data_IF_941965791541
#
_entry.id   IF_941965791541
#
_cell.length_a   1.000
_cell.length_b   1.000
_cell.length_c   1.000
_cell.angle_alpha   90.00
_cell.angle_beta   90.00
_cell.angle_gamma   90.00
#
_symmetry.space_group_name_H-M   'P 1'
#
loop_
_entity.id
_entity.type
_entity.pdbx_description
1 polymer ?
#
# COMPACT_ATOMS: atom_id res chain seq x y z
N UNK A 1 13.97 15.04 -15.53
CA UNK A 1 14.82 14.35 -16.07
C UNK A 1 16.57 14.69 -15.61
N UNK A 2 17.29 13.77 -14.43
CA UNK A 2 17.89 14.09 -13.58
C UNK A 2 19.44 13.59 -14.09
N UNK A 3 20.34 14.33 -14.34
CA UNK A 3 21.45 13.84 -14.66
C UNK A 3 22.68 13.49 -14.34
N UNK A 4 23.43 12.69 -14.35
CA UNK A 4 24.47 12.27 -12.87
C UNK A 4 25.82 13.25 -13.96
N UNK A 5 26.51 13.64 -13.06
CA UNK A 5 27.86 13.98 -13.97
C UNK A 5 28.76 12.00 -13.59
N UNK A 6 29.47 11.62 -14.43
CA UNK A 6 30.76 11.13 -14.43
C UNK A 6 31.82 11.83 -14.04
N UNK A 7 32.28 11.31 -13.31
CA UNK A 7 34.22 11.88 -13.22
C UNK A 7 34.84 10.61 -13.56
N UNK A 8 36.03 10.87 -14.53
CA UNK A 8 37.06 10.53 -15.00
C UNK A 8 38.06 11.11 -14.43
N UNK A 9 39.08 9.90 -14.48
CA UNK A 9 40.64 10.42 -14.22
C UNK A 9 41.31 8.77 -14.50
N UNK A 10 42.43 8.81 -15.64
CA UNK A 10 43.48 8.89 -16.31
C UNK A 10 44.73 8.67 -16.16
N UNK A 11 45.19 8.00 -16.39
CA UNK A 11 46.42 7.37 -17.23
C UNK A 11 47.93 7.55 -16.53
N UNK A 12 48.36 6.33 -16.19
CA UNK A 12 50.11 6.37 -16.53
C UNK A 12 50.73 5.19 -16.57
N UNK A 13 51.62 4.71 -17.31
CA UNK A 13 52.50 3.86 -17.97
C UNK A 13 53.82 3.57 -16.47
N UNK A 14 54.15 2.10 -16.40
CA UNK A 14 55.21 1.87 -16.75
C UNK A 14 55.74 0.26 -17.09
N UNK A 15 56.46 0.23 -17.80
CA UNK A 15 57.03 -1.55 -17.87
C UNK A 15 57.70 -2.54 -16.78
N UNK A 16 57.83 -3.47 -17.03
CA UNK A 16 58.65 -4.19 -16.44
C UNK A 16 58.28 -5.35 -16.68
N UNK A 17 59.56 -6.76 -17.61
CA UNK A 17 59.64 -8.06 -17.19
C UNK A 17 60.52 -8.64 -16.20
N UNK A 18 60.36 -9.08 -15.36
CA UNK A 18 60.84 -10.08 -14.39
C UNK A 18 60.80 -11.13 -13.78
N UNK A 19 60.84 -12.31 -14.14
CA UNK A 19 60.32 -13.70 -14.01
C UNK A 19 60.29 -13.68 -12.32
N UNK A 20 59.39 -14.91 -12.06
CA UNK A 20 59.99 -15.13 -10.74
C UNK A 20 58.51 -16.07 -10.34
N UNK A 21 59.10 -16.95 -10.08
CA UNK A 21 57.95 -18.32 -9.88
C UNK A 21 57.68 -17.97 -8.13
N UNK A 22 56.19 -18.01 -7.70
CA UNK A 22 55.73 -17.32 -6.48
C UNK A 22 54.50 -17.92 -6.05
N UNK A 23 54.27 -19.30 -5.76
CA UNK A 23 52.83 -20.04 -5.45
C UNK A 23 52.18 -19.39 -4.81
N UNK A 24 50.70 -19.29 -5.89
CA UNK A 24 49.90 -18.54 -5.52
C UNK A 24 49.16 -19.24 -4.31
N UNK A 25 49.25 -18.47 -2.79
CA UNK A 25 48.56 -18.73 -1.98
C UNK A 25 47.20 -18.02 -2.21
N UNK A 26 46.57 -18.72 -2.13
CA UNK A 26 44.79 -18.58 -2.90
C UNK A 26 44.52 -18.27 -1.40
N UNK A 27 44.51 -17.04 -1.33
CA UNK A 27 43.78 -16.93 -0.03
C UNK A 27 42.36 -16.78 0.21
N UNK A 28 41.31 -17.56 1.14
CA UNK A 28 40.08 -17.77 0.89
C UNK A 28 39.40 -16.18 0.33
N UNK A 29 38.44 -16.66 -1.31
CA UNK A 29 38.19 -15.23 -1.70
C UNK A 29 36.96 -14.81 -0.40
N UNK A 30 37.10 -14.01 -0.01
CA UNK A 30 35.68 -13.38 0.98
C UNK A 30 34.53 -13.11 0.12
N UNK A 31 33.40 -14.62 0.02
CA UNK A 31 32.17 -14.10 -0.88
C UNK A 31 31.68 -12.90 -0.27
N UNK A 32 31.54 -11.95 -0.54
CA UNK A 32 30.20 -11.09 0.07
C UNK A 32 28.91 -11.84 0.10
N UNK A 33 28.14 -11.39 1.38
CA UNK A 33 26.62 -11.85 1.37
C UNK A 33 26.21 -11.59 0.22
N UNK A 34 25.62 -12.61 -0.60
CA UNK A 34 24.67 -12.15 -1.42
C UNK A 34 23.36 -11.23 -0.93
N UNK A 35 22.95 -10.13 -1.92
CA UNK A 35 21.51 -9.28 -0.90
C UNK A 35 20.74 -10.50 -1.17
N UNK A 36 20.49 -10.17 0.42
CA UNK A 36 19.07 -11.28 0.38
C UNK A 36 17.95 -10.35 0.66
N UNK A 37 16.62 -11.00 -0.02
CA UNK A 37 15.18 -10.67 -0.09
C UNK A 37 15.17 -9.94 0.99
N UNK A 38 14.00 -8.64 1.46
CA UNK A 38 14.10 -8.44 2.59
C UNK A 38 12.76 -9.54 3.51
N UNK A 39 12.97 -9.80 4.44
CA UNK A 39 12.30 -11.07 5.16
C UNK A 39 10.57 -10.43 5.68
N UNK A 40 9.75 -10.97 5.06
CA UNK A 40 8.34 -10.10 5.27
C UNK A 40 8.12 -9.88 6.45
N UNK A 41 7.18 -8.92 6.81
CA UNK A 41 6.97 -8.34 8.10
C UNK A 41 6.65 -9.62 8.91
N UNK A 42 7.13 -9.36 10.51
CA UNK A 42 6.47 -10.38 11.31
C UNK A 42 5.03 -10.10 11.75
N UNK A 43 3.99 -10.72 12.57
CA UNK A 43 2.98 -10.58 12.65
C UNK A 43 2.45 -9.53 13.44
N UNK A 44 3.20 -9.17 14.62
CA UNK A 44 3.32 -7.73 15.36
C UNK A 44 3.19 -7.06 14.70
N UNK A 45 4.30 -6.50 13.59
CA UNK A 45 4.87 -5.09 12.69
C UNK A 45 3.60 -5.31 11.62
N UNK A 46 2.86 -6.64 11.14
CA UNK A 46 2.28 -6.18 9.95
C UNK A 46 0.81 -5.90 10.71
N UNK A 47 0.07 -6.02 12.04
CA UNK A 47 -0.67 -5.95 12.82
C UNK A 47 -0.59 -4.00 12.86
N UNK A 48 0.63 -3.39 13.49
CA UNK A 48 0.61 -2.38 13.39
C UNK A 48 0.75 -1.26 12.16
N UNK A 49 1.03 -1.96 10.85
CA UNK A 49 1.38 -1.54 10.07
C UNK A 49 -0.39 -1.21 9.09
N UNK A 50 -0.73 -2.80 9.23
CA UNK A 50 -2.20 -2.64 8.67
C UNK A 50 -2.92 -1.62 9.40
N UNK A 51 -3.01 -1.33 10.41
CA UNK A 51 -3.74 -0.27 10.99
C UNK A 51 -3.83 1.42 11.08
N UNK A 52 -2.44 1.00 10.31
CA UNK A 52 -1.99 2.43 10.05
C UNK A 52 -2.44 3.01 8.56
N UNK A 53 -2.28 1.53 7.85
CA UNK A 53 -2.84 2.47 6.66
C UNK A 53 -4.09 2.26 6.47
N UNK A 54 -5.03 1.67 7.06
CA UNK A 54 -6.39 1.53 7.12
C UNK A 54 -6.99 2.92 7.70
N UNK A 55 -6.01 3.34 8.36
CA UNK A 55 -6.83 4.51 9.79
C UNK A 55 -7.26 5.95 8.83
N UNK A 56 -6.12 5.86 7.94
CA UNK A 56 -7.24 7.37 6.71
C UNK A 56 -8.44 6.94 6.15
N UNK A 57 -8.71 5.91 5.24
CA UNK A 57 -9.73 5.51 4.67
C UNK A 57 -11.08 5.52 5.93
N UNK A 58 -10.78 4.87 7.01
CA UNK A 58 -11.80 4.55 8.41
C UNK A 58 -12.08 6.01 8.48
N UNK A 59 -11.33 6.55 8.67
CA UNK A 59 -11.94 8.76 8.92
C UNK A 59 -12.46 8.81 8.20
N UNK A 60 -12.18 8.77 7.00
CA UNK A 60 -12.85 9.82 6.01
C UNK A 60 -14.35 8.73 5.55
N UNK A 61 -14.46 7.80 5.98
CA UNK A 61 -15.48 6.79 5.95
C UNK A 61 -16.61 7.40 7.20
N UNK A 62 -16.14 7.46 7.74
CA UNK A 62 -16.79 7.62 9.35
C UNK A 62 -16.87 9.18 8.85
N UNK A 63 -16.74 10.46 8.77
CA UNK A 63 -16.86 11.82 8.42
C UNK A 63 -18.15 11.37 7.16
N UNK A 64 -18.07 10.87 6.46
CA UNK A 64 -19.05 10.71 5.65
C UNK A 64 -20.42 9.94 6.04
N UNK A 65 -20.40 9.13 6.65
CA UNK A 65 -21.71 8.21 7.03
C UNK A 65 -22.25 9.41 8.48
N UNK A 66 -21.29 10.11 9.26
CA UNK A 66 -22.36 11.46 10.08
C UNK A 66 -22.63 12.54 9.49
N UNK A 67 -22.02 13.00 7.97
CA UNK A 67 -22.68 14.00 6.71
C UNK A 67 -23.90 13.34 6.62
N UNK A 68 -23.97 11.91 5.96
CA UNK A 68 -25.42 11.34 5.50
C UNK A 68 -26.41 11.49 6.75
N UNK A 69 -25.89 10.83 7.76
CA UNK A 69 -26.84 10.77 9.04
C UNK A 69 -27.58 12.08 9.67
N UNK A 70 -26.43 13.51 9.57
CA UNK A 70 -26.88 14.70 10.31
C UNK A 70 -27.48 15.18 8.78
N UNK A 71 -28.16 14.66 7.59
CA UNK A 71 -28.44 15.06 6.59
C UNK A 71 -28.13 16.29 5.78
N UNK A 72 -26.50 16.51 5.78
CA UNK A 72 -25.65 18.00 5.34
C UNK A 72 -26.17 17.85 3.68
N UNK A 73 -25.64 19.12 3.00
CA UNK A 73 -26.24 19.40 2.06
C UNK A 73 -25.19 18.38 1.14
N UNK A 74 -26.08 17.59 -0.03
CA UNK A 74 -25.67 16.91 -1.19
C UNK A 74 -24.02 17.10 -1.89
N UNK A 75 -24.11 18.71 -1.68
CA UNK A 75 -22.67 19.10 -2.11
C UNK A 75 -21.35 18.75 -0.99
N UNK A 76 -21.76 19.01 0.56
CA UNK A 76 -20.69 18.31 1.42
C UNK A 76 -20.53 17.34 1.44
N UNK A 77 -21.63 16.11 1.14
CA UNK A 77 -21.32 14.67 1.31
C UNK A 77 -20.63 14.37 -0.34
N UNK A 78 -20.60 15.00 -1.13
CA UNK A 78 -20.05 14.78 -2.43
C UNK A 78 -18.65 15.07 -2.30
N UNK A 79 -17.93 16.14 -1.41
CA UNK A 79 -16.74 16.42 -1.26
C UNK A 79 -15.79 15.33 -0.48
N UNK A 80 -16.94 14.70 0.90
CA UNK A 80 -16.54 13.86 1.64
C UNK A 80 -16.74 12.61 0.67
N UNK A 81 -17.08 12.07 -0.43
CA UNK A 81 -17.16 11.40 -1.16
C UNK A 81 -15.75 11.26 -1.93
N UNK A 82 -15.12 12.57 -2.32
CA UNK A 82 -14.01 12.65 -3.17
C UNK A 82 -12.87 12.63 -1.78
N UNK A 83 -12.96 12.67 -0.89
CA UNK A 83 -12.44 12.44 0.22
C UNK A 83 -11.56 10.92 0.48
N UNK A 84 -12.55 10.23 0.37
CA UNK A 84 -12.97 8.43 0.94
C UNK A 84 -12.40 8.21 -0.58
N UNK A 85 -12.73 8.38 -1.78
CA UNK A 85 -11.85 7.98 -2.97
C UNK A 85 -10.05 8.14 -3.11
N UNK A 86 -9.88 9.21 -2.39
CA UNK A 86 -8.74 9.50 -1.85
C UNK A 86 -7.74 8.65 -1.14
N UNK A 87 -8.38 8.31 -0.30
CA UNK A 87 -8.13 7.13 0.67
C UNK A 87 -8.24 6.20 0.34
N UNK A 88 -9.30 6.12 0.13
CA UNK A 88 -9.50 4.53 -0.56
C UNK A 88 -8.53 3.91 -2.03
N UNK A 89 -7.74 5.22 -2.31
CA UNK A 89 -6.89 5.05 -3.64
C UNK A 89 -5.27 4.60 -2.93
N UNK A 90 -5.29 5.41 -2.12
CA UNK A 90 -3.77 5.39 -1.24
C UNK A 90 -3.39 4.44 -0.21
N UNK A 91 -4.49 3.98 0.62
CA UNK A 91 -4.48 2.94 1.22
C UNK A 91 -4.34 1.37 0.63
N UNK A 92 -5.03 1.50 -0.66
CA UNK A 92 -5.00 0.16 -1.20
C UNK A 92 -3.45 0.09 -1.95
N UNK A 93 -3.07 1.37 -2.22
CA UNK A 93 -1.71 1.38 -2.55
C UNK A 93 -0.52 0.91 -1.87
N UNK A 94 -0.95 1.57 -0.57
CA UNK A 94 0.27 0.72 0.69
C UNK A 94 0.17 -0.53 0.70
N UNK A 95 -0.86 -1.33 0.86
CA UNK A 95 -1.29 -2.61 1.02
C UNK A 95 -0.90 -3.54 0.23
N UNK A 96 -0.54 -3.10 -1.43
CA UNK A 96 -0.34 -3.80 -2.32
C UNK A 96 1.69 -3.57 -2.14
N UNK A 97 1.84 -2.45 -1.75
CA UNK A 97 3.64 -2.26 -1.24
C UNK A 97 3.88 -2.70 -0.39
N UNK A 98 3.00 -3.83 0.48
CA UNK A 98 3.49 -4.13 1.89
C UNK A 98 3.82 -5.46 1.83
N UNK A 99 4.88 -5.99 2.34
CA UNK A 99 5.35 -7.19 2.40
C UNK A 99 4.83 -8.47 3.64
N UNK A 100 3.29 -8.89 3.30
CA UNK A 100 2.41 -9.05 4.23
C UNK A 100 3.42 -10.72 4.61
N UNK A 101 2.51 -11.51 5.91
CA UNK A 101 3.25 -12.66 6.25
C UNK A 101 1.72 -13.34 4.85
N UNK A 102 2.52 -14.50 5.16
CA UNK A 102 2.01 -15.20 4.27
C UNK A 102 0.82 -15.82 4.25
N UNK A 103 0.01 -15.65 5.39
CA UNK A 103 -1.17 -15.90 5.93
C UNK A 103 -2.23 -15.26 5.62
N UNK A 104 -1.77 -13.85 5.63
CA UNK A 104 -2.90 -12.29 5.14
C UNK A 104 -2.56 -12.23 4.11
N UNK A 105 -2.34 -13.10 3.27
CA UNK A 105 -1.65 -12.34 1.51
C UNK A 105 -3.02 -12.53 0.89
N UNK A 106 -4.02 -13.51 0.64
CA UNK A 106 -5.09 -14.12 -0.10
C UNK A 106 -6.24 -13.33 0.82
N UNK A 107 -6.55 -13.65 2.25
CA UNK A 107 -7.69 -12.50 2.45
C UNK A 107 -7.23 -10.48 1.88
N UNK A 108 -6.17 -10.65 2.07
CA UNK A 108 -5.60 -8.84 1.41
C UNK A 108 -6.30 -9.03 -0.16
N UNK A 109 -5.58 -9.92 -0.75
CA UNK A 109 -5.77 -9.61 -1.96
C UNK A 109 -7.35 -9.47 -2.48
N UNK A 110 -8.34 -10.49 -1.30
CA UNK A 110 -9.63 -10.37 -2.01
C UNK A 110 -10.42 -8.47 -1.84
N UNK A 111 -9.83 -8.58 -0.23
CA UNK A 111 -9.97 -7.00 0.03
C UNK A 111 -9.53 -5.92 -0.71
N UNK A 112 -8.66 -5.97 -1.41
CA UNK A 112 -8.41 -5.22 -2.25
C UNK A 112 -8.93 -5.80 -3.72
N UNK A 113 -9.70 -6.27 -4.07
CA UNK A 113 -10.84 -6.25 -5.11
C UNK A 113 -12.15 -6.07 -4.75
N UNK A 114 -12.58 -6.02 -4.04
CA UNK A 114 -13.75 -5.25 -3.30
C UNK A 114 -13.26 -3.79 -3.36
N UNK A 115 -12.32 -3.14 -2.95
CA UNK A 115 -11.64 -1.60 -3.11
C UNK A 115 -11.71 -1.32 -4.21
N UNK A 116 -11.45 -1.90 -5.11
CA UNK A 116 -10.81 -1.69 -6.65
C UNK A 116 -12.86 -1.46 -7.28
N UNK A 117 -13.52 -2.52 -6.95
CA UNK A 117 -14.74 -1.65 -6.79
C UNK A 117 -15.45 -0.63 -6.47
N UNK A 118 -15.77 -0.66 -5.26
CA UNK A 118 -16.21 0.49 -4.41
C UNK A 118 -15.37 1.87 -5.10
N UNK A 119 -13.99 1.65 -5.28
CA UNK A 119 -13.08 3.25 -5.90
C UNK A 119 -13.55 3.90 -6.78
N UNK A 120 -13.75 2.96 -7.84
CA UNK A 120 -15.07 3.23 -9.14
C UNK A 120 -15.99 4.15 -9.21
N UNK A 121 -17.07 3.45 -8.01
CA UNK A 121 -17.86 4.10 -7.24
C UNK A 121 -17.68 5.45 -6.65
N UNK A 122 -16.65 5.74 -5.86
CA UNK A 122 -16.38 6.40 -4.53
C UNK A 122 -16.24 7.96 -5.69
N UNK A 123 -15.08 7.50 -7.13
CA UNK A 123 -15.11 8.60 -7.68
C UNK A 123 -16.12 9.45 -8.69
N UNK A 124 -16.84 8.30 -9.18
CA UNK A 124 -18.38 8.68 -9.55
C UNK A 124 -19.17 9.32 -8.64
N UNK A 125 -19.45 8.77 -7.34
CA UNK A 125 -19.94 9.72 -6.43
C UNK A 125 -18.88 11.07 -6.31
N UNK A 126 -17.72 11.44 -6.09
CA UNK A 126 -17.22 12.65 -6.19
C UNK A 126 -17.67 13.29 -7.33
N UNK A 127 -17.38 13.31 -8.52
CA UNK A 127 -17.58 13.62 -10.19
C UNK A 127 -19.13 14.24 -9.82
N UNK A 128 -20.39 13.60 -9.22
CA UNK A 128 -21.92 13.80 -9.23
C UNK A 128 -22.39 14.76 -9.09
N UNK A 129 -23.34 15.56 -10.81
CA UNK A 129 -23.64 16.47 -10.99
C UNK A 129 -24.72 16.29 -10.08
N UNK A 130 -25.68 15.56 -9.58
CA UNK A 130 -26.98 16.07 -8.90
C UNK A 130 -27.07 14.40 -7.12
N UNK A 131 -27.70 15.36 -6.71
CA UNK A 131 -27.69 14.52 -5.41
C UNK A 131 -28.53 13.10 -6.03
N UNK A 132 -28.89 12.49 -6.63
CA UNK A 132 -29.82 11.57 -7.14
C UNK A 132 -28.33 10.63 -7.61
N UNK A 133 -27.59 11.05 -8.49
CA UNK A 133 -26.39 10.72 -8.81
C UNK A 133 -25.47 10.49 -7.53
N UNK A 134 -25.18 11.02 -7.05
CA UNK A 134 -24.40 11.11 -5.56
C UNK A 134 -24.69 9.85 -5.04
N UNK A 135 -25.97 9.84 -4.24
CA UNK A 135 -26.21 8.62 -3.48
C UNK A 135 -26.64 7.33 -4.27
N UNK A 136 -26.54 7.31 -5.81
CA UNK A 136 -26.84 6.39 -6.29
C UNK A 136 -25.13 5.24 -6.34
N UNK A 137 -24.21 6.40 -6.55
CA UNK A 137 -22.81 5.77 -6.88
C UNK A 137 -22.25 5.31 -5.28
N UNK A 138 -22.14 6.47 -4.30
CA UNK A 138 -22.17 6.09 -2.42
C UNK A 138 -22.78 4.53 -2.29
N UNK A 139 -24.27 4.09 -2.43
CA UNK A 139 -24.39 2.80 -2.65
C UNK A 139 -24.17 1.43 -2.98
N UNK A 140 -23.79 1.96 -4.60
CA UNK A 140 -22.98 1.20 -5.01
C UNK A 140 -21.26 1.04 -4.48
N UNK A 141 -21.12 1.80 -4.08
CA UNK A 141 -20.05 1.98 -3.52
C UNK A 141 -19.40 1.01 -2.28
N UNK A 142 -20.68 1.36 -1.10
CA UNK A 142 -21.00 0.52 -0.04
C UNK A 142 -21.61 -1.29 -0.53
N UNK A 143 -21.76 -1.64 -1.33
CA UNK A 143 -22.22 -2.69 -1.66
C UNK A 143 -20.65 -3.43 -1.94
N UNK A 144 -19.70 -2.95 -1.99
CA UNK A 144 -18.72 -3.30 -2.02
C UNK A 144 -17.33 -2.74 -0.98
N UNK A 145 -18.19 -2.59 0.61
CA UNK A 145 -17.18 -2.12 1.98
C UNK A 145 -15.78 -3.04 1.55
N UNK A 146 -16.12 -4.05 1.43
CA UNK A 146 -14.88 -5.25 1.52
C UNK A 146 -14.82 -5.46 3.44
N UNK A 147 -16.20 -5.33 4.22
CA UNK A 147 -16.03 -5.50 5.48
C UNK A 147 -15.96 -6.92 5.74
N UNK A 148 -16.30 -8.20 5.69
CA UNK A 148 -16.02 -9.27 5.46
C UNK A 148 -14.45 -10.00 4.85
N UNK A 149 -14.06 -9.14 4.18
CA UNK A 149 -13.04 -9.56 3.69
C UNK A 149 -11.49 -9.07 4.86
N UNK A 150 -11.82 -7.21 4.73
CA UNK A 150 -11.27 -7.01 6.32
C UNK A 150 -11.23 -7.59 7.58
N UNK A 151 -11.92 -8.35 7.97
CA UNK A 151 -12.30 -9.19 9.10
C UNK A 151 -11.54 -10.54 9.31
N UNK A 152 -11.15 -10.94 7.66
CA UNK A 152 -10.51 -12.08 7.74
C UNK A 152 -9.09 -11.41 7.43
N UNK A 153 -8.77 -10.28 7.06
CA UNK A 153 -7.26 -9.84 7.26
C UNK A 153 -6.89 -9.43 9.13
N UNK A 154 -7.97 -9.19 9.57
CA UNK A 154 -7.78 -8.56 10.76
C UNK A 154 -7.66 -9.92 11.62
N UNK A 155 -7.91 -10.91 11.85
CA UNK A 155 -8.29 -12.69 12.28
C UNK A 155 -7.04 -13.34 11.77
N UNK A 156 -6.35 -12.97 10.71
CA UNK A 156 -5.02 -13.57 10.07
C UNK A 156 -4.00 -12.39 10.98
N UNK A 157 -3.75 -11.32 11.14
CA UNK A 157 -3.07 -10.78 12.59
C UNK A 157 -3.55 -10.62 13.68
N UNK A 158 -4.33 -11.04 14.10
CA UNK A 158 -4.46 -11.36 15.76
C UNK A 158 -5.54 -9.77 16.12
N UNK A 159 -5.97 -9.27 15.04
CA UNK A 159 -6.64 -8.22 15.36
C UNK A 159 -8.16 -8.91 15.74
N UNK A 160 -9.14 -7.97 16.28
CA UNK A 160 -10.92 -8.22 17.06
C UNK A 160 -11.09 -7.71 15.75
N UNK A 161 -12.24 -8.44 15.36
CA UNK A 161 -13.00 -7.92 14.22
C UNK A 161 -13.39 -6.62 14.45
N UNK A 162 -13.58 -6.37 12.82
CA UNK A 162 -14.39 -4.37 13.47
C UNK A 162 -15.37 -4.64 13.36
N UNK A 163 -15.51 -4.27 14.42
CA UNK A 163 -17.60 -3.70 15.22
C UNK A 163 -17.79 -2.22 14.67
N UNK A 164 -18.82 -2.33 14.11
CA UNK A 164 -18.86 -0.93 13.60
C UNK A 164 -19.42 -0.34 15.21
N UNK A 165 -19.32 0.69 15.56
CA UNK A 165 -19.99 1.60 16.99
C UNK A 165 -21.01 2.00 16.58
#
# INVERSE_FOLDING_TARGET
MRRWPAALVLVLLLAGCGGGDTGTTVLPAWEAPSPTAPAPLTVKEAKGRYLAIVAPYNTALEELEEALAARRPWQTVRKLAGTVATTSAAHAEQLRATDWPAATRAPLAALLKENDVALRHWKLAAGAGSAAALMREIRAAAAHDGGAQADKVRGSLGLPVYRDS
#
